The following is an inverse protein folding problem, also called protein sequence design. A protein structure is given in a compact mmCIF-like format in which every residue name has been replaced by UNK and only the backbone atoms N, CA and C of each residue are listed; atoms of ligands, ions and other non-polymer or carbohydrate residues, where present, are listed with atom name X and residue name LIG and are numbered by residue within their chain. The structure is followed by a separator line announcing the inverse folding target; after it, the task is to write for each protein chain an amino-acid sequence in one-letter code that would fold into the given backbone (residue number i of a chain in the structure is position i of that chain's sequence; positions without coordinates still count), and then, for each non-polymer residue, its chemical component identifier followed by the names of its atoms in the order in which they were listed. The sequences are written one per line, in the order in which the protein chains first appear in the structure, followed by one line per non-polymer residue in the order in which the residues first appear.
data_IF_588884860353
#
_entry.id   IF_588884860353
#
_cell.length_a   1.000
_cell.length_b   1.000
_cell.length_c   1.000
_cell.angle_alpha   90.00
_cell.angle_beta   90.00
_cell.angle_gamma   90.00
#
_symmetry.space_group_name_H-M   'P 1'
#
loop_
_entity.id
_entity.type
_entity.pdbx_description
1 polymer ?
#
# COMPACT_ATOMS: atom_id res chain seq x y z
N UNK A 1 0.34 15.32 -4.01
CA UNK A 1 -0.75 14.88 -3.92
C UNK A 1 -0.45 13.42 -3.81
N UNK A 2 -0.97 12.21 -3.54
CA UNK A 2 -1.42 11.36 -3.27
C UNK A 2 -2.52 10.49 -4.07
N UNK A 3 -1.78 9.64 -5.23
CA UNK A 3 -2.52 8.86 -6.38
C UNK A 3 -3.60 9.38 -6.83
N UNK A 4 -4.58 9.81 -6.13
CA UNK A 4 -5.78 10.00 -6.89
C UNK A 4 -6.28 11.41 -6.48
N UNK A 5 -6.76 12.28 -8.02
CA UNK A 5 -7.45 13.45 -7.64
C UNK A 5 -8.99 13.44 -8.33
N UNK A 6 -10.01 13.70 -7.62
CA UNK A 6 -11.17 13.52 -7.56
C UNK A 6 -12.04 14.25 -9.10
N UNK A 7 -10.75 15.48 -9.77
CA UNK A 7 -11.10 16.00 -10.73
C UNK A 7 -10.18 15.32 -11.99
N UNK A 8 -9.25 14.75 -11.77
CA UNK A 8 -8.67 14.17 -12.84
C UNK A 8 -9.45 13.42 -13.82
N UNK A 9 -9.20 13.56 -15.20
CA UNK A 9 -10.13 12.58 -16.55
C UNK A 9 -9.55 11.27 -16.02
N UNK A 10 -10.76 10.27 -15.87
CA UNK A 10 -10.21 9.01 -15.77
C UNK A 10 -9.61 8.63 -17.05
N UNK A 11 -8.50 8.05 -16.77
CA UNK A 11 -7.70 7.14 -17.85
C UNK A 11 -8.37 5.81 -17.54
N UNK A 12 -8.78 5.25 -18.82
CA UNK A 12 -9.49 3.48 -18.82
C UNK A 12 -8.28 2.90 -19.55
N UNK A 13 -7.56 2.34 -18.88
CA UNK A 13 -6.55 0.94 -19.82
C UNK A 13 -7.77 0.03 -20.11
N UNK A 14 -7.90 -0.81 -20.87
CA UNK A 14 -8.52 -2.05 -20.77
C UNK A 14 -7.33 -2.74 -19.96
N UNK A 15 -7.58 -3.19 -19.09
CA UNK A 15 -6.74 -4.25 -18.32
C UNK A 15 -7.63 -5.18 -17.67
N UNK A 16 -7.28 -6.35 -18.51
CA UNK A 16 -7.64 -7.65 -17.79
C UNK A 16 -7.53 -8.31 -16.78
N UNK A 17 -8.16 -7.69 -15.33
CA UNK A 17 -8.20 -7.92 -14.10
C UNK A 17 -7.72 -9.19 -14.07
N UNK A 18 -8.58 -10.31 -14.59
CA UNK A 18 -8.78 -11.86 -13.83
C UNK A 18 -7.53 -12.41 -14.53
N UNK A 19 -7.00 -11.81 -15.96
CA UNK A 19 -5.97 -12.56 -16.02
C UNK A 19 -4.34 -11.91 -15.43
N UNK A 20 -4.57 -11.50 -14.31
CA UNK A 20 -3.23 -10.73 -13.31
C UNK A 20 -3.21 -11.96 -12.02
N UNK A 21 -2.14 -11.95 -11.69
CA UNK A 21 -1.63 -12.38 -10.40
C UNK A 21 -2.55 -11.97 -8.94
N UNK A 22 -3.39 -12.52 -8.40
CA UNK A 22 -4.24 -12.09 -7.19
C UNK A 22 -3.45 -11.83 -6.42
N UNK A 23 -2.20 -12.70 -5.54
CA UNK A 23 -1.52 -12.48 -4.67
C UNK A 23 -0.52 -11.42 -4.91
N UNK A 24 -0.10 -11.31 -6.05
CA UNK A 24 1.63 -10.18 -6.42
C UNK A 24 0.48 -8.73 -5.99
N UNK A 25 -0.87 -8.62 -7.03
CA UNK A 25 -1.47 -7.19 -6.52
C UNK A 25 -1.74 -7.31 -4.93
N UNK A 26 -2.33 -8.20 -4.86
CA UNK A 26 -2.67 -7.76 -3.48
C UNK A 26 -1.81 -7.53 -2.94
N UNK A 27 -0.26 -7.87 -2.25
CA UNK A 27 0.85 -7.92 -1.79
C UNK A 27 1.42 -6.31 -2.17
N UNK A 28 1.26 -5.67 -3.44
CA UNK A 28 1.59 -4.66 -3.68
C UNK A 28 0.79 -3.53 -2.91
N UNK A 29 -0.65 -3.57 -3.19
CA UNK A 29 -1.17 -3.00 -2.33
C UNK A 29 -1.55 -3.23 -0.97
N UNK A 30 -0.75 -4.02 -0.32
CA UNK A 30 -0.81 -3.82 0.91
C UNK A 30 0.79 -3.54 1.33
N UNK A 31 1.53 -3.29 0.66
CA UNK A 31 2.88 -2.55 0.77
C UNK A 31 2.58 -0.86 0.86
N UNK A 32 1.96 -0.51 -0.32
CA UNK A 32 0.79 0.96 -0.23
C UNK A 32 0.12 0.97 0.71
N UNK A 33 -0.52 -0.32 1.19
CA UNK A 33 -1.32 0.48 2.67
C UNK A 33 -0.36 0.50 3.99
N UNK A 34 0.56 -0.07 4.53
CA UNK A 34 1.89 -0.03 5.04
C UNK A 34 2.37 1.52 5.40
N UNK A 35 2.92 1.92 3.51
CA UNK A 35 3.05 3.18 3.51
C UNK A 35 1.65 4.18 3.99
N UNK A 36 0.59 4.06 3.42
CA UNK A 36 -0.44 5.20 4.13
C UNK A 36 -0.64 5.26 5.30
N UNK A 37 -0.40 4.08 6.23
CA UNK A 37 -0.76 4.05 7.40
C UNK A 37 0.53 4.47 8.45
N UNK A 38 1.57 4.70 7.80
CA UNK A 38 3.31 5.49 8.48
C UNK A 38 2.66 6.87 8.10
N UNK A 39 2.11 7.37 6.61
CA UNK A 39 1.84 8.94 6.80
C UNK A 39 0.43 9.14 7.37
N UNK A 40 -0.22 8.67 7.29
CA UNK A 40 -1.61 9.10 8.57
C UNK A 40 -0.92 9.32 9.70
N UNK A 41 0.03 8.65 10.51
CA UNK A 41 0.49 8.58 11.82
C UNK A 41 1.44 9.99 11.50
N UNK A 42 2.57 10.11 10.72
CA UNK A 42 2.95 11.02 10.53
C UNK A 42 3.11 12.06 10.14
N UNK A 43 2.72 12.19 8.92
CA UNK A 43 2.23 13.24 8.17
C UNK A 43 1.62 14.46 8.34
N UNK A 44 1.65 15.49 7.55
CA UNK A 44 1.15 16.94 7.84
C UNK A 44 -0.32 17.06 8.11
N UNK A 45 -1.40 17.73 8.71
CA UNK A 45 -2.97 17.46 8.37
C UNK A 45 -3.42 17.06 7.42
N UNK A 46 -2.72 18.03 5.91
CA UNK A 46 -3.31 17.79 4.67
C UNK A 46 -3.03 16.72 4.32
N UNK A 47 -1.61 16.05 4.54
CA UNK A 47 -1.61 14.81 3.68
C UNK A 47 -2.48 13.42 4.63
N UNK A 48 -2.49 13.80 5.79
CA UNK A 48 -3.23 13.10 6.79
C UNK A 48 -5.13 13.09 5.89
N UNK A 49 -5.60 13.95 5.91
CA UNK A 49 -6.86 14.15 4.87
C UNK A 49 -7.32 13.20 4.08
N UNK A 50 -5.95 13.33 3.33
CA UNK A 50 -5.61 12.79 1.74
C UNK A 50 -5.58 11.45 1.90
N UNK A 51 -4.82 11.04 3.05
CA UNK A 51 -4.28 9.59 3.19
C UNK A 51 -5.94 8.68 3.91
N UNK A 52 -6.16 9.50 4.21
CA UNK A 52 -7.83 8.37 4.96
C UNK A 52 -8.55 8.15 4.04
N UNK A 53 -8.50 8.56 2.56
CA UNK A 53 -9.73 8.41 1.67
C UNK A 53 -8.75 7.32 1.25
N UNK A 54 -7.42 7.69 0.68
CA UNK A 54 -6.54 6.66 0.41
C UNK A 54 -6.90 5.33 0.97
N UNK A 55 -6.85 5.53 1.90
CA UNK A 55 -6.68 4.62 2.93
C UNK A 55 -8.10 3.18 2.36
N UNK A 56 -9.18 3.61 2.70
CA UNK A 56 -10.50 3.06 2.21
C UNK A 56 -10.58 2.64 0.67
N UNK A 57 -9.93 3.39 -0.07
CA UNK A 57 -9.29 2.72 -1.59
C UNK A 57 -8.72 1.44 -1.37
N UNK A 58 -7.44 1.34 -0.65
CA UNK A 58 -7.00 0.10 -0.50
C UNK A 58 -7.22 -0.66 0.27
N UNK A 59 -8.02 -0.64 1.56
CA UNK A 59 -8.95 -1.62 1.84
C UNK A 59 -9.89 -2.44 0.60
N UNK A 60 -10.86 -1.62 -0.38
CA UNK A 60 -11.64 -1.71 -0.94
C UNK A 60 -11.02 -3.01 -1.70
N UNK A 61 -9.84 -2.39 -2.51
CA UNK A 61 -8.46 -2.94 -3.73
C UNK A 61 -8.30 -4.81 -2.74
N UNK A 62 -7.82 -4.63 -1.16
CA UNK A 62 -7.59 -5.91 -0.87
C UNK A 62 -8.27 -6.40 -0.83
N UNK A 63 -9.50 -6.15 -0.23
CA UNK A 63 -10.65 -6.81 -0.19
C UNK A 63 -11.02 -7.59 -1.74
N UNK A 64 -11.05 -7.07 -2.37
CA UNK A 64 -11.20 -7.21 -3.72
C UNK A 64 -10.24 -8.41 -4.03
N UNK A 65 -8.85 -8.10 -4.07
CA UNK A 65 -7.63 -8.94 -4.40
C UNK A 65 -7.70 -10.44 -3.86
N UNK A 66 -8.21 -10.59 -2.30
CA UNK A 66 -8.67 -11.36 -1.31
C UNK A 66 -9.25 -12.35 -1.66
N UNK A 67 -10.66 -11.97 -2.83
CA UNK A 67 -11.67 -12.86 -3.45
C UNK A 67 -11.04 -13.22 -5.04
N UNK A 68 -9.91 -12.93 -4.96
CA UNK A 68 -9.48 -13.24 -6.57
C UNK A 68 -8.99 -14.99 -6.59
N UNK A 69 -9.64 -15.36 -8.19
CA UNK A 69 -9.58 -16.97 -8.51
C UNK A 69 -8.03 -17.39 -8.30
N UNK A 70 -6.88 -16.12 -8.72
CA UNK A 70 -5.67 -16.49 -8.16
C UNK A 70 -4.67 -15.96 -7.49
N UNK A 71 -5.69 -16.08 -6.12
CA UNK A 71 -5.13 -15.96 -4.88
C UNK A 71 -4.95 -16.57 -3.89
N UNK A 72 -3.68 -16.88 -3.69
CA UNK A 72 -2.91 -18.15 -2.35
C UNK A 72 -3.29 -17.33 -0.90
N UNK A 73 -3.96 -17.75 -0.32
CA UNK A 73 -3.56 -17.43 1.21
C UNK A 73 -2.32 -17.36 1.95
N UNK A 74 -1.86 -18.62 1.75
CA UNK A 74 -0.36 -19.19 2.06
C UNK A 74 0.82 -18.37 1.76
N UNK A 75 1.19 -18.15 0.27
CA UNK A 75 1.44 -17.53 -0.34
C UNK A 75 1.87 -16.02 0.47
N UNK A 76 0.81 -15.81 -0.02
CA UNK A 76 0.42 -14.04 0.68
C UNK A 76 0.28 -13.88 2.07
N UNK A 77 0.40 -15.03 3.19
CA UNK A 77 0.48 -14.73 4.47
C UNK A 77 1.81 -14.91 5.16
N UNK A 78 2.75 -16.11 4.02
CA UNK A 78 3.93 -15.74 4.21
C UNK A 78 5.00 -14.42 3.74
N UNK A 79 4.04 -13.86 3.11
CA UNK A 79 5.17 -12.73 2.00
C UNK A 79 4.67 -11.29 2.55
N UNK A 80 3.36 -11.13 3.35
CA UNK A 80 3.09 -10.10 4.24
C UNK A 80 3.48 -9.96 5.61
N UNK A 81 4.19 -11.31 6.35
CA UNK A 81 4.99 -11.09 7.35
C UNK A 81 6.47 -10.47 6.96
N UNK A 82 7.15 -11.34 5.82
CA UNK A 82 8.16 -10.24 5.25
C UNK A 82 8.12 -8.61 5.38
N UNK A 83 7.41 -8.40 4.75
CA UNK A 83 6.73 -7.26 4.46
C UNK A 83 6.74 -6.76 5.43
N UNK A 84 5.89 -6.55 6.82
CA UNK A 84 5.84 -6.06 7.76
C UNK A 84 7.40 -6.16 9.11
N UNK A 85 8.28 -7.58 8.13
CA UNK A 85 9.31 -6.94 9.12
C UNK A 85 10.29 -6.33 8.84
N UNK A 86 10.38 -6.16 7.31
CA UNK A 86 11.06 -5.00 6.80
C UNK A 86 10.77 -3.98 7.13
N UNK A 87 9.54 -3.63 7.08
CA UNK A 87 8.97 -2.17 7.55
C UNK A 87 9.41 -1.59 8.76
N UNK A 88 9.53 -3.01 10.21
CA UNK A 88 9.72 -2.53 11.20
C UNK A 88 11.28 -2.51 11.14
N UNK A 89 12.00 -3.38 10.45
CA UNK A 89 13.54 -3.09 10.37
C UNK A 89 14.07 -1.78 9.98
N UNK A 90 13.27 -1.01 8.72
CA UNK A 90 13.56 0.40 8.12
C UNK A 90 13.22 1.13 9.31
N UNK A 91 11.96 1.08 10.12
CA UNK A 91 11.67 1.89 11.08
C UNK A 91 12.56 2.28 12.07
N UNK A 92 13.37 1.26 12.70
CA UNK A 92 14.14 1.14 13.47
C UNK A 92 15.60 1.59 12.91
N UNK A 93 16.02 1.04 11.70
CA UNK A 93 17.42 1.83 11.31
C UNK A 93 17.38 2.95 11.09
N UNK A 94 16.14 3.90 10.80
CA UNK A 94 15.86 5.35 10.50
C UNK A 94 15.76 6.31 11.84
N UNK A 95 15.67 5.53 12.92
CA UNK A 95 15.79 5.82 14.35
C UNK A 95 17.13 6.50 14.97
N UNK A 96 18.22 4.98 14.21
CA UNK A 96 19.74 5.29 14.70
C UNK A 96 20.58 5.89 13.60
N UNK A 97 19.93 6.76 12.80
CA UNK A 97 20.85 7.51 11.87
C UNK A 97 20.84 9.60 12.23
N UNK A 98 22.10 9.28 12.93
CA UNK A 98 22.93 10.81 13.32
C UNK A 98 22.64 11.24 11.74
N UNK A 99 22.36 12.38 11.89
CA UNK A 99 22.32 13.41 10.67
C UNK A 99 23.55 13.88 10.52
N UNK A 100 24.41 13.55 9.66
CA UNK A 100 25.07 13.82 8.70
C UNK A 100 25.06 14.61 7.63
N UNK A 101 24.30 15.87 7.40
CA UNK A 101 24.34 16.72 5.93
C UNK A 101 25.68 17.09 5.49
N UNK A 102 26.09 17.03 3.97
CA UNK A 102 26.50 17.80 3.58
C UNK A 102 26.57 18.71 3.28
#
# INVERSE_FOLDING_TARGET
MYFYSDTAPRNFADIDVWKMNGSMKYLEHFSNYLFLMFVSKRGTREERASVEKELLICEKKLKFWERHPRYEAAFVQKEKEKLIKAWRQDANARSSGTTSAP
#
